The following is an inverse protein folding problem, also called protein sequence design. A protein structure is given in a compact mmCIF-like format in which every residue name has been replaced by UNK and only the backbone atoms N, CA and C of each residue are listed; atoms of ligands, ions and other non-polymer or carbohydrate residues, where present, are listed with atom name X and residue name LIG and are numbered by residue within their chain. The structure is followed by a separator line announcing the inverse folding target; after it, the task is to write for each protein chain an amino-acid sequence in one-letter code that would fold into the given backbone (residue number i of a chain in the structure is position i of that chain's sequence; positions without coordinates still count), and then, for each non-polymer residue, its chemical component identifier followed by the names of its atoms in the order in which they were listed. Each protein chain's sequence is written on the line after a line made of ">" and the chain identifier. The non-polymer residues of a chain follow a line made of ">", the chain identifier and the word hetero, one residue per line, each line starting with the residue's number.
data_IF_604826548377
#
_entry.id   IF_604826548377
#
_cell.length_a   1.000
_cell.length_b   1.000
_cell.length_c   1.000
_cell.angle_alpha   90.00
_cell.angle_beta   90.00
_cell.angle_gamma   90.00
#
_symmetry.space_group_name_H-M   'P 1'
#
loop_
_entity.id
_entity.type
_entity.pdbx_description
1 polymer ?
#
# COMPACT_ATOMS: atom_id res chain seq x y z
N UNK A 1 18.38 42.17 -11.68
CA UNK A 1 17.56 42.28 -10.89
C UNK A 1 17.72 43.43 -9.91
N UNK A 2 16.22 44.07 -9.61
CA UNK A 2 16.21 45.01 -8.71
C UNK A 2 16.46 44.46 -7.01
N UNK A 3 16.72 45.18 -6.43
CA UNK A 3 17.01 45.17 -5.08
C UNK A 3 16.46 46.08 -4.32
N UNK A 4 15.33 46.28 -3.76
CA UNK A 4 14.69 47.03 -2.82
C UNK A 4 15.56 47.05 -1.18
N UNK A 5 15.93 48.23 -0.55
CA UNK A 5 16.02 48.68 0.76
C UNK A 5 15.24 49.05 1.52
N UNK A 6 14.60 48.77 2.48
CA UNK A 6 14.40 49.61 3.93
C UNK A 6 14.88 49.41 5.13
N UNK A 7 14.59 50.58 5.83
CA UNK A 7 15.67 51.11 6.65
C UNK A 7 14.09 51.25 7.90
N UNK A 8 15.16 50.42 9.13
CA UNK A 8 14.01 50.83 10.53
C UNK A 8 14.87 50.84 11.70
N UNK A 9 14.44 50.79 12.78
CA UNK A 9 15.01 51.46 13.91
C UNK A 9 14.49 50.99 15.07
N UNK A 10 15.19 49.81 16.20
CA UNK A 10 13.93 49.74 16.79
C UNK A 10 14.69 50.51 18.33
N UNK A 11 14.10 51.18 18.74
CA UNK A 11 14.75 52.20 19.95
C UNK A 11 14.14 51.74 21.61
N UNK A 12 15.22 51.47 22.93
CA UNK A 12 14.81 51.13 23.56
C UNK A 12 13.75 51.77 24.32
N UNK A 13 13.27 52.93 23.77
CA UNK A 13 11.99 53.96 24.36
C UNK A 13 10.78 53.46 24.36
N UNK A 14 10.79 52.12 22.91
CA UNK A 14 9.73 51.66 22.68
C UNK A 14 9.20 50.43 23.62
N UNK A 15 10.34 50.08 24.20
CA UNK A 15 10.20 48.74 24.75
C UNK A 15 10.35 49.18 26.71
N UNK A 16 9.48 48.90 27.22
CA UNK A 16 9.19 48.99 28.35
C UNK A 16 10.21 47.82 29.25
N UNK A 17 10.88 48.83 30.31
CA UNK A 17 11.80 48.61 31.48
C UNK A 17 12.49 47.63 31.67
N UNK A 18 13.68 47.29 30.82
CA UNK A 18 14.63 46.23 30.93
C UNK A 18 15.32 46.38 29.66
N UNK A 19 16.56 46.17 29.91
CA UNK A 19 17.62 46.62 29.36
C UNK A 19 17.79 45.46 28.42
N UNK A 20 17.04 43.94 28.21
CA UNK A 20 17.06 42.85 27.47
C UNK A 20 15.47 43.16 27.10
N UNK A 21 14.85 44.41 26.30
CA UNK A 21 13.28 43.74 25.79
C UNK A 21 13.93 43.86 24.52
N UNK A 22 12.91 42.97 23.95
CA UNK A 22 13.25 42.42 22.31
C UNK A 22 11.47 42.70 22.37
N UNK A 23 11.54 42.69 20.55
CA UNK A 23 10.54 43.17 20.07
C UNK A 23 10.35 42.16 19.21
N UNK A 24 8.80 41.23 19.26
CA UNK A 24 8.46 39.78 18.54
C UNK A 24 8.44 40.98 17.42
N UNK A 25 9.18 40.73 16.27
CA UNK A 25 8.76 41.08 14.78
C UNK A 25 8.17 40.19 13.79
N UNK A 26 6.99 40.30 12.99
CA UNK A 26 6.59 39.41 11.74
C UNK A 26 7.02 40.33 10.55
N UNK A 27 7.85 40.01 9.55
CA UNK A 27 7.78 40.60 7.87
C UNK A 27 7.67 39.46 6.66
N UNK A 28 6.18 40.06 6.44
CA UNK A 28 5.39 39.60 5.24
C UNK A 28 5.51 40.65 4.21
N UNK A 29 5.68 40.17 3.07
CA UNK A 29 5.63 40.47 2.30
C UNK A 29 5.00 40.13 0.56
N UNK A 30 3.67 40.77 0.68
CA UNK A 30 1.89 40.31 -0.07
C UNK A 30 2.65 41.20 -1.63
N UNK A 31 3.34 40.34 -2.41
CA UNK A 31 2.76 41.30 -4.50
C UNK A 31 2.17 40.29 -4.76
N UNK A 32 2.68 39.16 -5.53
CA UNK A 32 2.15 38.58 -7.21
C UNK A 32 2.46 37.35 -7.27
N UNK A 33 2.71 36.59 -6.40
CA UNK A 33 3.00 34.66 -6.57
C UNK A 33 2.18 34.48 -7.20
N UNK A 34 2.32 33.70 -8.26
CA UNK A 34 1.18 33.12 -9.26
C UNK A 34 0.21 34.30 -9.59
N UNK A 35 0.51 35.79 -9.99
CA UNK A 35 -0.39 36.56 -10.82
C UNK A 35 0.12 37.48 -11.54
N UNK A 36 1.39 36.59 -12.09
CA UNK A 36 2.54 37.13 -13.07
C UNK A 36 3.57 38.10 -12.48
N UNK A 37 3.61 38.32 -11.18
CA UNK A 37 4.69 39.17 -10.39
C UNK A 37 5.55 37.96 -10.45
N UNK A 38 7.29 38.09 -10.00
CA UNK A 38 8.17 37.70 -9.79
C UNK A 38 8.26 36.90 -7.99
N UNK A 39 8.50 35.81 -8.28
CA UNK A 39 8.73 35.04 -6.52
C UNK A 39 9.55 35.80 -5.81
N UNK A 40 9.39 36.42 -4.28
CA UNK A 40 10.11 37.26 -3.15
C UNK A 40 10.93 36.70 -2.35
N UNK A 41 11.96 37.04 -1.73
CA UNK A 41 13.22 37.03 -1.13
C UNK A 41 13.29 37.64 -0.30
N UNK A 42 13.41 37.59 1.48
CA UNK A 42 14.36 38.94 2.10
C UNK A 42 14.58 38.44 2.75
N UNK A 43 15.77 39.71 2.92
CA UNK A 43 17.07 39.60 4.09
C UNK A 43 17.03 40.91 5.45
N UNK A 44 16.88 40.19 5.97
CA UNK A 44 17.31 41.41 7.35
C UNK A 44 18.61 41.42 7.76
N UNK A 45 19.03 42.28 7.69
CA UNK A 45 20.63 42.95 8.20
C UNK A 45 20.25 43.89 9.39
N UNK A 46 21.22 43.67 10.18
CA UNK A 46 21.19 44.36 11.08
C UNK A 46 22.84 45.15 11.00
N UNK A 47 22.69 46.30 11.21
CA UNK A 47 24.04 47.87 11.20
C UNK A 47 24.74 47.06 12.75
N UNK A 48 26.28 46.93 12.25
CA UNK A 48 27.07 46.42 13.60
C UNK A 48 28.63 46.93 13.07
N UNK A 49 28.57 48.32 13.98
CA UNK A 49 29.86 49.47 14.09
C UNK A 49 29.43 50.13 12.47
N UNK A 50 30.34 49.73 11.27
CA UNK A 50 30.55 50.43 10.18
C UNK A 50 29.64 49.32 9.04
N UNK A 51 29.68 48.20 9.55
CA UNK A 51 29.10 47.17 8.25
C UNK A 51 27.67 47.06 8.48
N UNK A 52 27.03 45.68 7.72
CA UNK A 52 26.22 45.21 7.85
C UNK A 52 25.84 43.68 8.51
N UNK A 53 25.27 42.93 9.02
CA UNK A 53 25.45 41.58 9.22
C UNK A 53 24.24 40.98 9.07
N UNK A 54 24.19 39.82 8.30
CA UNK A 54 22.46 38.86 7.62
C UNK A 54 22.03 37.92 8.89
N UNK A 55 20.97 38.75 9.52
CA UNK A 55 20.58 38.08 10.69
C UNK A 55 19.27 36.94 10.63
N UNK A 56 18.34 37.40 9.38
CA UNK A 56 17.44 36.57 9.06
C UNK A 56 17.67 36.53 7.51
N UNK A 57 16.58 35.59 7.68
CA UNK A 57 16.48 35.25 5.60
C UNK A 57 15.10 35.04 5.70
N UNK A 58 13.87 35.21 4.90
CA UNK A 58 12.83 34.70 4.40
C UNK A 58 12.73 34.15 2.90
N UNK A 59 12.15 33.03 2.49
CA UNK A 59 11.71 32.46 1.03
C UNK A 59 10.17 32.00 1.36
N UNK A 60 9.64 31.88 0.63
CA UNK A 60 8.69 31.01 0.26
C UNK A 60 7.61 30.75 1.24
N UNK A 61 6.31 31.25 1.59
CA UNK A 61 5.67 31.01 2.76
C UNK A 61 4.41 30.46 2.20
N UNK A 62 4.09 29.12 3.08
CA UNK A 62 2.42 28.38 3.14
C UNK A 62 2.09 28.77 4.09
N UNK A 63 1.70 29.82 4.16
CA UNK A 63 0.97 30.69 5.42
C UNK A 63 -0.40 30.70 5.07
N UNK A 64 -0.95 29.91 5.77
CA UNK A 64 -2.59 29.05 5.15
C UNK A 64 -3.90 30.76 5.35
N UNK A 65 -3.99 31.09 6.59
CA UNK A 65 -4.49 32.59 6.28
C UNK A 65 -4.02 33.43 5.31
N UNK A 66 -2.96 33.65 4.87
CA UNK A 66 -2.17 34.46 4.15
C UNK A 66 -3.07 33.90 2.45
N UNK A 67 -3.39 32.53 1.75
CA UNK A 67 -3.47 32.21 0.74
C UNK A 67 -5.28 32.50 0.80
N UNK A 68 -5.84 32.37 -0.60
CA UNK A 68 -7.00 32.07 -1.02
C UNK A 68 -7.87 30.89 0.16
N UNK A 69 -8.71 31.06 0.32
CA UNK A 69 -9.36 29.88 0.84
C UNK A 69 -10.06 28.87 -0.02
N UNK A 70 -9.80 27.25 0.94
CA UNK A 70 -10.24 25.97 0.27
C UNK A 70 -11.65 26.21 -0.67
N UNK A 71 -11.21 26.38 -2.16
CA UNK A 71 -12.31 26.18 -3.06
C UNK A 71 -12.87 27.34 -3.49
N UNK A 72 -11.85 29.02 -2.86
CA UNK A 72 -12.07 30.24 -3.70
C UNK A 72 -11.57 30.59 -5.18
N UNK A 73 -10.64 29.46 -5.33
CA UNK A 73 -9.91 29.84 -6.71
C UNK A 73 -9.43 30.79 -5.99
N UNK A 74 -9.02 32.29 -6.91
CA UNK A 74 -8.61 33.53 -6.80
C UNK A 74 -8.64 34.12 -5.28
N UNK A 75 -10.33 34.16 -4.55
CA UNK A 75 -10.41 35.01 -3.73
C UNK A 75 -10.45 36.22 -3.60
N UNK A 76 -9.97 37.02 -4.72
CA UNK A 76 -9.84 38.69 -5.31
C UNK A 76 -10.94 39.00 -4.34
N UNK A 77 -11.77 38.76 -3.95
CA UNK A 77 -13.10 39.52 -3.09
C UNK A 77 -12.47 39.81 -1.68
N UNK A 78 -11.83 38.59 -1.36
CA UNK A 78 -10.64 38.91 0.36
C UNK A 78 -9.80 39.74 0.57
N UNK A 79 -9.70 40.56 0.60
CA UNK A 79 -8.78 41.57 0.94
C UNK A 79 -7.93 41.51 2.24
N UNK A 80 -8.64 40.86 2.96
CA UNK A 80 -8.23 39.96 4.33
C UNK A 80 -6.94 39.39 4.18
N UNK A 81 -6.33 38.86 3.00
CA UNK A 81 -5.08 37.92 2.91
C UNK A 81 -4.50 38.68 1.77
N UNK A 82 -2.94 38.86 1.82
CA UNK A 82 -2.39 39.34 1.38
C UNK A 82 -1.32 38.15 0.17
N UNK A 83 -1.85 36.92 0.21
CA UNK A 83 -0.35 36.68 -0.97
C UNK A 83 -1.97 35.50 -1.96
N UNK A 84 -1.68 35.47 -3.43
CA UNK A 84 -2.60 34.61 -4.02
C UNK A 84 -1.61 33.21 -4.02
N UNK A 85 -0.13 32.83 -4.19
CA UNK A 85 0.58 31.73 -4.09
C UNK A 85 1.55 31.70 -2.88
N UNK A 86 1.81 30.90 -2.88
CA UNK A 86 2.87 30.09 -1.64
C UNK A 86 4.24 30.47 -1.59
N UNK A 87 4.90 31.29 -2.62
CA UNK A 87 5.89 31.91 -3.53
C UNK A 87 6.44 33.42 -2.61
N UNK A 88 5.85 34.22 -2.04
CA UNK A 88 5.86 35.45 -1.45
C UNK A 88 6.96 35.52 -0.50
N UNK A 89 7.45 35.99 0.24
CA UNK A 89 8.54 35.98 1.12
C UNK A 89 7.69 36.31 2.81
N UNK A 90 8.48 35.42 3.46
CA UNK A 90 8.19 35.34 5.14
C UNK A 90 8.85 35.37 6.31
N UNK A 91 9.03 36.53 7.03
CA UNK A 91 9.88 35.94 8.10
C UNK A 91 8.96 35.84 9.33
N UNK A 92 8.75 34.51 9.89
CA UNK A 92 7.79 34.44 11.24
C UNK A 92 8.25 35.23 12.33
N UNK A 93 7.31 35.21 13.30
CA UNK A 93 8.11 36.11 14.65
C UNK A 93 8.98 35.52 14.92
N UNK A 94 9.67 36.51 15.50
CA UNK A 94 11.12 36.87 15.96
C UNK A 94 11.59 38.13 16.61
N UNK A 95 12.04 37.51 17.74
CA UNK A 95 12.51 38.56 18.81
C UNK A 95 13.94 39.40 18.08
N UNK A 96 13.42 40.55 18.29
CA UNK A 96 14.63 41.52 17.65
C UNK A 96 15.24 42.31 18.84
N UNK A 97 16.65 42.34 19.42
CA UNK A 97 17.03 43.51 19.78
C UNK A 97 17.08 44.82 19.40
N UNK A 98 17.06 45.92 20.41
CA UNK A 98 17.17 47.06 19.63
C UNK A 98 18.68 47.53 19.12
N UNK A 99 18.32 48.97 17.57
CA UNK A 99 19.05 48.37 16.71
C UNK A 99 18.40 48.98 15.96
N UNK A 100 19.73 49.05 14.42
CA UNK A 100 19.53 49.89 13.65
C UNK A 100 19.32 49.00 12.32
N UNK A 101 18.45 48.36 11.59
CA UNK A 101 18.02 47.51 10.67
C UNK A 101 18.00 47.74 8.96
N UNK A 102 18.05 46.68 8.10
CA UNK A 102 18.16 46.92 6.32
C UNK A 102 17.35 46.05 6.56
N UNK A 103 16.36 45.89 5.76
CA UNK A 103 15.26 44.76 4.98
C UNK A 103 15.80 44.99 3.48
N UNK A 104 16.25 43.89 2.66
CA UNK A 104 16.60 43.72 1.27
C UNK A 104 15.18 43.17 0.78
N UNK A 105 14.45 43.31 -0.21
CA UNK A 105 13.69 42.59 -0.66
C UNK A 105 13.96 42.61 -2.05
N UNK A 106 14.01 41.53 -3.03
CA UNK A 106 14.53 40.90 -3.84
C UNK A 106 13.85 39.70 -4.54
N UNK A 107 14.21 39.28 -5.75
CA UNK A 107 13.52 38.03 -6.33
C UNK A 107 14.37 37.23 -6.06
N UNK A 108 13.80 35.67 -5.72
CA UNK A 108 14.35 34.32 -5.07
C UNK A 108 15.06 33.87 -6.07
N UNK A 109 15.39 34.52 -7.61
CA UNK A 109 16.37 34.69 -8.09
C UNK A 109 18.15 34.39 -8.05
N UNK A 110 18.20 35.62 -7.02
CA UNK A 110 18.44 36.41 -5.96
C UNK A 110 19.29 35.79 -4.65
N UNK A 111 20.45 36.09 -4.50
CA UNK A 111 21.29 34.87 -2.98
C UNK A 111 21.84 35.90 -2.30
N UNK A 112 21.61 36.33 -1.13
CA UNK A 112 22.65 36.79 -0.28
C UNK A 112 23.85 36.84 -0.71
N UNK A 113 24.58 38.02 -0.63
CA UNK A 113 26.29 37.05 -1.21
C UNK A 113 26.92 36.60 0.69
N UNK A 114 26.02 36.52 1.68
CA UNK A 114 26.83 36.10 2.91
C UNK A 114 26.15 34.61 2.43
N UNK A 115 25.25 34.23 1.73
CA UNK A 115 24.94 32.72 1.56
C UNK A 115 25.74 32.06 0.15
N UNK A 116 26.25 32.40 -0.40
CA UNK A 116 27.18 32.34 -1.68
C UNK A 116 27.88 31.35 -1.43
N UNK A 117 27.99 30.53 -0.38
CA UNK A 117 29.10 29.53 -0.08
C UNK A 117 29.16 28.36 -1.36
N UNK A 118 27.61 27.78 -1.68
CA UNK A 118 27.70 26.81 -2.80
C UNK A 118 27.97 27.23 -4.18
N UNK A 119 27.86 28.90 -4.65
CA UNK A 119 27.70 29.18 -5.40
C UNK A 119 28.62 29.97 -6.67
N UNK A 120 29.60 30.39 -5.53
CA UNK A 120 31.02 30.98 -5.64
C UNK A 120 32.35 30.20 -5.18
N UNK A 121 33.59 29.96 -5.70
CA UNK A 121 34.57 29.37 -5.65
C UNK A 121 35.32 29.85 -4.25
N UNK A 122 35.00 31.13 -4.00
CA UNK A 122 35.93 31.85 -3.06
C UNK A 122 34.41 32.98 -2.41
N UNK A 123 33.89 32.04 -1.69
CA UNK A 123 32.73 32.97 -0.86
C UNK A 123 32.62 33.20 0.29
N UNK A 124 32.65 34.46 0.49
CA UNK A 124 32.81 36.06 1.16
C UNK A 124 32.22 35.01 3.23
N UNK A 125 31.28 34.43 3.36
CA UNK A 125 31.29 33.56 4.62
C UNK A 125 30.93 31.80 4.34
N UNK A 126 32.49 31.22 3.72
CA UNK A 126 32.46 30.14 3.56
C UNK A 126 31.59 28.93 4.74
N UNK A 127 31.67 29.93 6.01
CA UNK A 127 31.52 29.35 6.76
C UNK A 127 29.86 29.46 7.54
N UNK A 128 28.85 30.51 6.93
CA UNK A 128 27.58 30.86 7.07
C UNK A 128 26.79 29.69 7.16
N UNK A 129 26.00 29.27 8.21
CA UNK A 129 24.94 28.13 7.83
C UNK A 129 23.36 28.90 8.83
N UNK A 130 22.37 28.84 8.15
CA UNK A 130 21.15 29.05 8.43
C UNK A 130 20.80 28.09 9.34
N UNK A 131 20.18 28.66 10.28
CA UNK A 131 19.17 27.91 11.79
C UNK A 131 18.02 28.35 11.52
N UNK A 132 16.39 27.29 11.94
CA UNK A 132 15.35 27.90 11.71
C UNK A 132 15.21 29.11 13.26
N UNK A 133 13.87 30.08 12.45
CA UNK A 133 13.89 30.95 13.82
C UNK A 133 13.29 30.61 15.06
N UNK A 134 13.45 31.26 16.04
CA UNK A 134 13.35 30.99 17.37
C UNK A 134 12.36 30.27 17.66
N UNK A 135 11.19 31.36 17.32
CA UNK A 135 9.54 30.76 17.56
C UNK A 135 9.24 29.27 17.30
N UNK A 136 9.70 28.69 16.25
CA UNK A 136 9.37 27.51 16.07
C UNK A 136 9.82 26.56 17.33
N UNK A 137 8.80 25.66 17.68
CA UNK A 137 9.10 24.73 18.40
C UNK A 137 9.87 23.48 17.69
N UNK A 138 11.03 23.27 18.53
CA UNK A 138 12.03 21.97 17.70
C UNK A 138 11.56 21.16 18.24
N UNK A 139 11.98 20.04 17.33
CA UNK A 139 11.73 18.69 17.95
C UNK A 139 13.21 17.65 18.19
N UNK A 140 14.00 18.28 18.27
CA UNK A 140 15.68 18.22 18.24
C UNK A 140 16.42 19.29 17.37
N UNK A 141 17.49 19.64 17.87
CA UNK A 141 18.53 20.52 17.11
C UNK A 141 19.78 19.49 17.42
N UNK A 142 20.86 19.85 16.57
CA UNK A 142 22.62 19.51 16.75
C UNK A 142 22.84 20.31 17.00
N UNK A 143 23.99 20.66 17.31
CA UNK A 143 25.10 21.68 17.35
C UNK A 143 26.08 21.07 17.49
N UNK A 144 27.25 21.12 16.59
CA UNK A 144 28.69 20.81 16.26
C UNK A 144 29.24 22.40 17.13
N UNK A 145 29.37 21.93 18.55
CA UNK A 145 30.66 22.40 19.06
C UNK A 145 30.14 23.74 20.53
N UNK A 146 28.69 23.05 20.47
CA UNK A 146 27.90 24.70 21.57
C UNK A 146 27.58 23.48 22.91
N UNK A 147 28.55 23.96 23.74
CA UNK A 147 27.87 23.80 25.38
C UNK A 147 27.41 24.88 25.95
N UNK A 148 26.16 24.82 26.18
CA UNK A 148 25.45 26.18 26.97
C UNK A 148 24.80 27.22 26.21
N UNK A 149 24.46 27.06 25.37
CA UNK A 149 23.26 28.42 25.12
C UNK A 149 22.14 27.35 25.23
N UNK A 150 21.44 28.49 26.43
CA UNK A 150 20.21 27.94 26.96
C UNK A 150 18.84 28.03 25.85
N UNK A 151 18.75 27.45 24.81
CA UNK A 151 17.71 27.18 24.16
C UNK A 151 16.69 26.64 24.79
N UNK A 152 15.23 27.69 24.44
CA UNK A 152 14.19 26.85 25.15
C UNK A 152 13.86 25.47 24.51
N UNK A 153 14.53 24.75 24.48
CA UNK A 153 13.97 22.95 24.50
C UNK A 153 13.49 23.14 25.83
N UNK A 154 12.57 22.85 25.90
CA UNK A 154 11.99 22.42 27.10
C UNK A 154 12.41 21.01 26.65
N UNK A 155 12.66 20.49 27.85
CA UNK A 155 12.92 18.92 28.20
C UNK A 155 12.46 18.17 26.95
N UNK A 156 12.76 17.21 26.03
CA UNK A 156 11.41 16.27 25.61
C UNK A 156 10.32 15.36 26.16
N UNK A 157 9.82 16.73 26.97
CA UNK A 157 8.47 16.46 27.35
C UNK A 157 7.72 15.15 26.65
N UNK A 158 7.61 14.28 26.48
CA UNK A 158 7.14 13.10 25.70
C UNK A 158 5.95 14.14 24.94
N UNK A 159 6.34 14.67 23.77
CA UNK A 159 5.38 15.44 22.92
C UNK A 159 4.15 13.59 23.05
N UNK A 160 2.91 14.35 23.63
CA UNK A 160 2.33 13.60 23.14
C UNK A 160 2.20 14.30 21.49
N UNK A 161 2.73 13.52 20.70
CA UNK A 161 2.31 13.88 19.04
C UNK A 161 1.11 13.98 19.25
N UNK A 162 0.25 14.79 19.20
CA UNK A 162 -1.27 14.55 18.59
C UNK A 162 -0.98 13.77 17.27
N UNK A 163 -0.98 12.23 17.64
CA UNK A 163 -0.65 11.58 16.45
C UNK A 163 -2.08 11.75 15.62
N UNK A 164 -1.80 12.41 14.52
CA UNK A 164 -2.82 11.79 13.79
C UNK A 164 -3.42 10.23 13.72
N UNK A 165 -4.06 10.31 14.29
CA UNK A 165 -4.35 8.86 14.14
C UNK A 165 -4.54 8.61 12.69
N UNK A 166 -3.95 7.71 11.85
CA UNK A 166 -3.86 6.85 10.67
C UNK A 166 -5.67 6.23 10.47
N UNK A 167 -5.81 6.79 9.26
CA UNK A 167 -7.49 6.57 8.71
C UNK A 167 -7.36 5.75 7.87
N UNK A 168 -8.45 5.25 7.29
CA UNK A 168 -8.52 4.57 6.03
C UNK A 168 -8.46 5.33 5.05
N UNK A 169 -8.25 6.23 5.43
CA UNK A 169 -8.12 7.53 4.01
C UNK A 169 -6.90 7.97 3.80
N UNK A 170 -6.12 7.25 4.34
CA UNK A 170 -4.08 7.58 4.82
C UNK A 170 -3.50 6.58 3.70
N UNK A 171 -4.25 5.84 3.40
CA UNK A 171 -4.01 4.40 2.42
C UNK A 171 -5.16 4.51 1.33
N UNK A 172 -3.91 3.93 0.13
CA UNK A 172 -4.92 3.68 -1.05
C UNK A 172 -5.54 2.02 -1.36
N UNK A 173 -6.36 2.20 -1.53
CA UNK A 173 -6.77 1.00 -2.03
C UNK A 173 -6.97 1.15 -3.75
N UNK A 174 -7.35 -0.77 -3.93
CA UNK A 174 -6.79 -0.83 -5.27
C UNK A 174 -8.39 -1.74 -5.78
N UNK A 175 -9.15 -1.04 -6.39
CA UNK A 175 -10.36 -2.01 -6.79
C UNK A 175 -10.35 -2.19 -8.12
N UNK A 176 -11.05 -3.40 -8.58
CA UNK A 176 -10.72 -4.12 -9.66
C UNK A 176 -12.47 -4.23 -10.69
N UNK A 177 -12.49 -3.52 -11.21
CA UNK A 177 -13.94 -3.18 -12.14
C UNK A 177 -14.31 -4.59 -13.07
N UNK A 178 -15.44 -5.04 -13.33
CA UNK A 178 -15.61 -5.83 -13.98
C UNK A 178 -14.76 -5.85 -15.91
N UNK A 179 -14.73 -4.83 -15.99
CA UNK A 179 -14.45 -4.12 -17.53
C UNK A 179 -12.80 -4.52 -17.09
N UNK A 180 -11.93 -5.24 -16.42
CA UNK A 180 -10.48 -5.37 -15.66
C UNK A 180 -9.45 -4.06 -15.59
N UNK A 181 -10.42 -2.90 -15.71
CA UNK A 181 -9.81 -1.97 -15.39
C UNK A 181 -9.33 -1.53 -13.47
N UNK A 182 -8.62 -1.21 -13.56
CA UNK A 182 -7.63 -1.31 -11.76
C UNK A 182 -7.86 0.52 -11.85
N UNK A 183 -8.51 0.28 -10.41
CA UNK A 183 -8.95 1.64 -10.03
C UNK A 183 -7.92 2.39 -8.48
N UNK A 184 -7.22 2.93 -8.43
CA UNK A 184 -6.90 3.38 -7.03
C UNK A 184 -7.76 4.06 -6.94
N UNK A 185 -8.41 3.99 -5.11
CA UNK A 185 -9.68 4.62 -4.70
C UNK A 185 -8.92 4.99 -3.52
N UNK A 186 -9.70 5.90 -2.61
CA UNK A 186 -9.58 6.34 -1.34
C UNK A 186 -10.54 5.32 -0.79
N UNK A 187 -10.20 4.83 -0.12
CA UNK A 187 -11.64 3.37 0.59
C UNK A 187 -12.10 3.94 1.88
N UNK A 188 -11.98 5.34 1.96
CA UNK A 188 -12.56 6.11 3.10
C UNK A 188 -13.93 6.91 2.06
N UNK A 189 -13.47 7.37 1.03
CA UNK A 189 -14.66 7.95 0.60
C UNK A 189 -14.84 7.49 -0.86
N UNK A 190 -14.38 6.26 -1.08
CA UNK A 190 -14.96 6.01 -2.64
C UNK A 190 -14.42 6.46 -3.54
N UNK A 191 -13.78 7.99 -3.24
CA UNK A 191 -13.17 8.46 -4.34
C UNK A 191 -11.97 7.87 -4.94
N UNK A 192 -12.46 7.90 -6.76
CA UNK A 192 -10.66 7.62 -7.62
C UNK A 192 -9.79 8.36 -7.20
N UNK A 193 -8.67 8.16 -6.71
CA UNK A 193 -7.29 8.83 -7.18
C UNK A 193 -6.74 8.78 -8.61
N UNK A 194 -6.80 7.31 -9.27
CA UNK A 194 -6.02 7.29 -10.31
C UNK A 194 -6.83 6.47 -10.61
N UNK A 195 -6.91 5.92 -12.18
CA UNK A 195 -7.14 4.47 -13.03
C UNK A 195 -5.55 4.08 -13.56
N UNK A 196 -5.43 2.37 -14.35
CA UNK A 196 -4.91 2.17 -14.95
C UNK A 196 -5.55 2.54 -16.36
N UNK A 197 -4.92 3.88 -17.64
CA UNK A 197 -5.50 3.59 -18.53
C UNK A 197 -5.04 2.77 -19.56
N UNK A 198 -4.71 1.28 -19.89
CA UNK A 198 -4.58 0.32 -20.25
C UNK A 198 -5.35 -0.42 -19.55
N UNK A 199 -6.47 -0.89 -20.80
CA UNK A 199 -7.50 -1.99 -20.34
C UNK A 199 -6.77 -2.96 -20.50
N UNK A 200 -6.67 -4.10 -19.74
CA UNK A 200 -6.12 -4.99 -19.35
C UNK A 200 -6.44 -6.55 -20.53
N UNK A 201 -7.32 -5.77 -21.41
CA UNK A 201 -7.58 -6.94 -22.65
C UNK A 201 -8.58 -8.50 -21.83
N UNK A 202 -9.00 -8.59 -20.71
CA UNK A 202 -9.03 -9.80 -20.43
C UNK A 202 -10.20 -9.70 -18.91
N UNK A 203 -10.95 -10.97 -19.15
CA UNK A 203 -11.90 -11.08 -17.87
C UNK A 203 -10.72 -11.50 -16.54
N UNK A 204 -10.80 -10.38 -15.33
CA UNK A 204 -10.21 -10.46 -14.47
C UNK A 204 -11.14 -10.85 -13.33
N UNK A 205 -11.21 -11.26 -12.24
CA UNK A 205 -12.00 -11.29 -11.47
C UNK A 205 -11.61 -11.22 -9.87
N UNK A 206 -10.40 -10.91 -9.55
CA UNK A 206 -9.51 -10.54 -8.59
C UNK A 206 -8.50 -10.18 -8.63
N UNK A 207 -7.50 -9.27 -8.03
CA UNK A 207 -6.33 -8.63 -7.77
C UNK A 207 -5.38 -8.68 -6.46
N UNK A 208 -4.52 -9.47 -6.34
CA UNK A 208 -3.72 -9.52 -5.35
C UNK A 208 -2.51 -8.49 -5.00
N UNK A 209 -2.23 -7.63 -4.28
CA UNK A 209 -0.84 -6.81 -3.79
C UNK A 209 0.03 -7.53 -2.83
N UNK A 210 0.86 -7.72 -3.64
CA UNK A 210 2.44 -8.78 -2.89
C UNK A 210 2.86 -7.34 -2.27
N UNK A 211 3.97 -8.30 -1.01
CA UNK A 211 4.75 -7.41 -0.57
C UNK A 211 5.95 -6.76 -0.54
N UNK A 212 6.35 -6.72 -1.96
CA UNK A 212 6.52 -6.36 -2.52
C UNK A 212 6.20 -5.02 -3.73
N UNK A 213 5.21 -4.90 -3.40
CA UNK A 213 4.66 -3.48 -4.33
C UNK A 213 3.80 -4.08 -5.50
N UNK A 214 3.58 -5.20 -6.14
CA UNK A 214 3.96 -5.44 -7.65
C UNK A 214 1.83 -5.91 -6.91
N UNK A 215 1.14 -5.28 -8.38
CA UNK A 215 -0.52 -6.06 -8.52
C UNK A 215 -0.41 -7.11 -9.26
N UNK A 216 -0.97 -8.31 -8.82
CA UNK A 216 -0.98 -9.29 -9.60
C UNK A 216 -2.82 -9.61 -9.60
N UNK A 217 -2.68 -10.08 -10.91
CA UNK A 217 -4.39 -10.80 -11.47
C UNK A 217 -4.34 -11.66 -12.08
N UNK A 218 -5.09 -12.59 -11.82
CA UNK A 218 -5.19 -14.16 -12.95
C UNK A 218 -6.08 -14.10 -13.96
N UNK A 219 -5.84 -13.88 -15.19
CA UNK A 219 -7.00 -13.44 -16.06
C UNK A 219 -7.39 -15.26 -16.50
N UNK A 220 -8.99 -15.00 -16.59
CA UNK A 220 -9.60 -16.07 -16.69
C UNK A 220 -9.71 -16.29 -18.69
N UNK A 221 -9.41 -17.56 -18.83
CA UNK A 221 -10.13 -18.12 -19.71
C UNK A 221 -11.17 -18.67 -19.74
N UNK A 222 -12.59 -19.02 -20.37
CA UNK A 222 -13.56 -19.85 -20.72
C UNK A 222 -13.06 -20.85 -21.61
N UNK A 223 -13.52 -21.92 -21.31
CA UNK A 223 -12.21 -23.24 -22.18
C UNK A 223 -11.27 -23.44 -22.62
N UNK A 224 -10.49 -22.68 -22.06
CA UNK A 224 -9.01 -23.70 -21.96
C UNK A 224 -8.44 -23.56 -20.58
N UNK A 225 -7.67 -24.60 -20.49
CA UNK A 225 -6.70 -24.37 -19.20
C UNK A 225 -5.43 -23.23 -18.66
N UNK A 226 -5.59 -22.47 -19.97
CA UNK A 226 -4.33 -21.14 -19.92
C UNK A 226 -4.52 -20.53 -18.66
N UNK A 227 -3.98 -19.85 -18.38
CA UNK A 227 -4.02 -18.96 -17.38
C UNK A 227 -2.94 -18.07 -17.45
N UNK A 228 -3.49 -16.37 -17.48
CA UNK A 228 -2.42 -15.82 -17.63
C UNK A 228 -2.43 -14.81 -16.38
N UNK A 229 -1.36 -14.63 -15.66
CA UNK A 229 -0.69 -13.21 -14.63
C UNK A 229 -0.73 -12.54 -14.62
N UNK A 230 -0.81 -11.13 -14.97
CA UNK A 230 -0.66 -10.02 -15.27
C UNK A 230 -0.13 -9.59 -13.83
N UNK A 231 1.29 -8.73 -14.03
CA UNK A 231 2.13 -8.16 -13.01
C UNK A 231 1.51 -6.23 -13.87
N UNK A 232 1.32 -5.90 -12.79
CA UNK A 232 1.07 -4.44 -13.38
C UNK A 232 1.93 -3.72 -12.04
N UNK A 233 3.17 -3.13 -12.89
CA UNK A 233 4.29 -2.63 -12.03
C UNK A 233 4.12 -1.06 -11.63
N UNK A 234 4.57 -0.30 -10.70
CA UNK A 234 4.53 0.80 -10.35
C UNK A 234 4.96 1.80 -11.49
N UNK A 235 5.84 1.62 -12.29
CA UNK A 235 6.43 2.17 -13.58
C UNK A 235 5.11 2.68 -14.23
N UNK A 236 4.98 4.02 -14.50
CA UNK A 236 4.12 4.62 -15.07
C UNK A 236 3.90 4.36 -16.71
N UNK A 237 4.41 3.14 -17.02
CA UNK A 237 4.18 2.42 -17.99
C UNK A 237 3.88 1.20 -17.80
N UNK A 238 2.39 1.34 -18.01
CA UNK A 238 2.12 -0.12 -17.48
C UNK A 238 1.95 -1.53 -18.47
N UNK A 239 2.94 -2.10 -18.52
CA UNK A 239 2.99 -3.30 -19.43
C UNK A 239 2.82 -4.62 -18.71
N UNK A 240 2.10 -4.62 -19.21
CA UNK A 240 1.49 -6.29 -18.77
C UNK A 240 3.12 -7.11 -19.14
N UNK A 241 3.62 -7.85 -18.45
CA UNK A 241 4.61 -9.06 -18.58
C UNK A 241 3.06 -10.33 -18.67
N UNK A 242 2.69 -10.47 -19.68
CA UNK A 242 2.06 -11.84 -19.64
C UNK A 242 2.73 -12.71 -19.62
N UNK A 243 3.11 -13.98 -18.35
CA UNK A 243 3.15 -14.99 -18.22
C UNK A 243 3.41 -15.68 -19.54
N UNK A 244 5.05 -16.25 -19.67
CA UNK A 244 4.81 -16.83 -20.81
C UNK A 244 3.62 -18.05 -21.31
N UNK A 245 3.98 -17.82 -22.71
CA UNK A 245 3.19 -19.31 -22.95
C UNK A 245 3.33 -20.56 -22.15
N UNK A 246 2.45 -21.19 -21.52
CA UNK A 246 2.39 -22.37 -20.99
C UNK A 246 2.21 -22.31 -19.47
N UNK A 247 1.37 -21.57 -19.18
CA UNK A 247 1.57 -21.24 -17.87
C UNK A 247 -0.28 -21.20 -17.36
N UNK A 248 -0.79 -21.30 -16.03
CA UNK A 248 -2.27 -21.60 -15.91
C UNK A 248 -2.12 -22.89 -15.26
N UNK A 249 -3.61 -23.50 -14.45
CA UNK A 249 -3.84 -24.38 -14.57
C UNK A 249 -4.87 -24.98 -15.28
N UNK A 250 -3.59 -26.30 -15.40
CA UNK A 250 -4.35 -27.62 -16.29
C UNK A 250 -5.24 -28.62 -15.51
N UNK A 251 -6.42 -28.87 -16.65
CA UNK A 251 -7.90 -29.50 -15.54
C UNK A 251 -8.05 -30.72 -16.05
N UNK A 252 -7.89 -31.89 -15.42
CA UNK A 252 -8.16 -33.46 -15.72
C UNK A 252 -9.28 -34.12 -15.29
N UNK A 253 -9.53 -35.04 -16.05
CA UNK A 253 -10.31 -36.52 -15.33
C UNK A 253 -9.39 -37.45 -15.85
N UNK A 254 -9.91 -38.10 -14.72
CA UNK A 254 -9.27 -39.47 -14.20
C UNK A 254 -10.65 -40.24 -15.00
N UNK A 255 -10.38 -41.16 -15.38
CA UNK A 255 -11.38 -42.52 -15.58
C UNK A 255 -11.04 -43.81 -14.81
N UNK A 256 -11.47 -43.99 -13.47
CA UNK A 256 -11.26 -44.96 -13.06
C UNK A 256 -12.33 -46.63 -13.22
N UNK A 257 -11.79 -48.01 -13.24
CA UNK A 257 -12.59 -48.88 -13.20
C UNK A 257 -11.87 -49.60 -11.98
N UNK A 258 -12.77 -50.43 -11.27
CA UNK A 258 -13.00 -50.73 -10.35
C UNK A 258 -12.13 -51.25 -9.10
N UNK A 259 -9.80 -51.55 -10.11
CA UNK A 259 -9.65 -51.42 -8.85
C UNK A 259 -8.14 -50.18 -9.79
N UNK A 260 -8.19 -49.78 -10.86
CA UNK A 260 -7.17 -48.72 -11.03
C UNK A 260 -7.43 -48.02 -11.96
N UNK A 261 -6.75 -46.60 -12.08
CA UNK A 261 -6.84 -45.89 -12.97
C UNK A 261 -6.64 -45.71 -14.43
N UNK A 262 -7.38 -45.81 -15.73
CA UNK A 262 -7.36 -46.43 -16.32
C UNK A 262 -7.18 -45.36 -17.33
N UNK A 263 -7.41 -44.43 -17.40
CA UNK A 263 -6.62 -43.16 -18.65
C UNK A 263 -6.91 -41.61 -17.61
N UNK A 264 -5.83 -40.88 -17.52
CA UNK A 264 -5.93 -39.58 -17.28
C UNK A 264 -5.67 -38.52 -18.04
N UNK A 265 -7.29 -37.72 -18.62
CA UNK A 265 -7.53 -37.29 -19.97
C UNK A 265 -7.04 -35.45 -19.58
N UNK A 266 -6.90 -34.74 -19.97
CA UNK A 266 -6.53 -32.96 -20.04
C UNK A 266 -8.46 -32.94 -20.30
N UNK A 267 -8.59 -31.90 -19.66
CA UNK A 267 -9.98 -31.62 -20.44
C UNK A 267 -9.99 -29.78 -20.77
N UNK A 268 -9.32 -29.43 -20.92
CA UNK A 268 -9.01 -27.87 -21.27
C UNK A 268 -10.35 -26.76 -20.94
N UNK A 269 -11.33 -27.46 -20.01
CA UNK A 269 -12.61 -26.64 -19.41
C UNK A 269 -12.26 -25.46 -18.90
N UNK A 270 -11.02 -25.27 -18.26
CA UNK A 270 -10.40 -23.82 -18.19
C UNK A 270 -11.05 -23.78 -16.32
N UNK A 271 -10.22 -22.40 -15.95
CA UNK A 271 -10.63 -21.96 -14.36
C UNK A 271 -10.69 -20.59 -14.28
N UNK A 272 -11.78 -20.21 -13.49
CA UNK A 272 -12.64 -18.87 -12.86
C UNK A 272 -11.92 -19.07 -11.72
N UNK A 273 -10.90 -17.44 -11.59
CA UNK A 273 -10.42 -17.52 -10.19
C UNK A 273 -11.45 -16.67 -9.34
N UNK A 274 -11.63 -16.75 -8.52
CA UNK A 274 -12.54 -15.91 -7.58
C UNK A 274 -11.92 -14.98 -6.65
N UNK A 275 -10.13 -15.67 -6.08
CA UNK A 275 -9.52 -14.74 -4.73
C UNK A 275 -8.62 -14.85 -5.21
N UNK A 276 -7.75 -14.11 -4.55
CA UNK A 276 -6.62 -13.93 -4.46
C UNK A 276 -5.79 -13.69 -3.35
N UNK A 277 -4.16 -14.20 -3.19
CA UNK A 277 -3.74 -13.72 -1.64
C UNK A 277 -2.61 -14.65 -1.65
N UNK A 278 -1.51 -13.45 -1.77
CA UNK A 278 0.02 -13.94 -1.23
C UNK A 278 0.14 -14.31 0.37
N UNK A 279 0.98 -15.45 0.24
CA UNK A 279 1.52 -15.94 1.73
C UNK A 279 2.93 -15.51 1.68
N UNK A 280 3.60 -15.32 2.57
CA UNK A 280 5.10 -15.50 3.03
C UNK A 280 5.17 -16.06 4.26
N UNK A 281 5.75 -17.08 4.69
CA UNK A 281 5.76 -17.80 6.15
C UNK A 281 7.16 -16.78 6.59
N UNK A 282 7.92 -15.94 6.31
CA UNK A 282 9.18 -15.36 7.10
C UNK A 282 9.90 -14.81 5.76
N UNK A 283 10.36 -13.48 6.11
CA UNK A 283 10.94 -12.73 4.93
C UNK A 283 12.40 -13.60 4.31
N UNK A 284 12.22 -14.38 4.38
CA UNK A 284 13.53 -15.70 3.82
C UNK A 284 12.62 -16.75 3.26
N UNK A 285 11.73 -17.22 3.10
CA UNK A 285 10.70 -18.29 2.44
C UNK A 285 10.33 -16.89 1.51
N UNK A 286 10.37 -18.03 0.22
CA UNK A 286 10.04 -18.01 -1.11
C UNK A 286 8.12 -17.72 -0.92
N UNK A 287 8.35 -16.57 -1.44
CA UNK A 287 6.49 -15.38 -1.90
C UNK A 287 5.92 -16.77 -2.71
N UNK A 288 4.84 -16.92 -1.99
CA UNK A 288 3.84 -17.84 -2.52
C UNK A 288 2.64 -17.16 -2.82
N UNK A 289 1.78 -17.30 -3.98
CA UNK A 289 0.61 -17.12 -4.72
C UNK A 289 -0.60 -17.88 -4.07
N UNK A 290 -1.98 -17.70 -3.39
CA UNK A 290 -2.84 -18.64 -3.33
C UNK A 290 -3.71 -18.22 -4.29
N UNK A 291 -4.90 -18.92 -5.03
CA UNK A 291 -6.07 -18.92 -5.41
C UNK A 291 -7.10 -19.74 -5.06
N UNK A 292 -8.47 -19.25 -4.91
CA UNK A 292 -9.86 -20.25 -4.95
C UNK A 292 -10.16 -20.14 -5.87
N UNK A 293 -10.74 -20.50 -6.86
CA UNK A 293 -12.13 -20.95 -7.41
C UNK A 293 -12.12 -21.70 -7.77
N UNK A 294 -13.23 -21.75 -9.32
CA UNK A 294 -14.16 -23.00 -9.86
C UNK A 294 -13.37 -23.43 -11.00
N UNK A 295 -13.37 -24.59 -11.26
CA UNK A 295 -13.32 -25.12 -12.46
C UNK A 295 -14.27 -24.90 -13.21
N UNK A 296 -14.44 -24.45 -14.65
CA UNK A 296 -15.28 -25.15 -15.78
C UNK A 296 -15.96 -26.57 -15.44
N UNK A 297 -17.63 -27.11 -16.35
CA UNK A 297 -17.99 -27.72 -15.65
C UNK A 297 -17.20 -29.15 -16.60
N UNK A 298 -17.53 -30.12 -15.39
CA UNK A 298 -16.42 -31.14 -15.37
C UNK A 298 -16.35 -31.92 -14.52
N UNK A 299 -16.54 -33.38 -13.95
CA UNK A 299 -16.28 -33.65 -12.66
C UNK A 299 -14.40 -34.11 -12.48
N UNK A 300 -13.78 -33.85 -11.23
CA UNK A 300 -12.74 -34.01 -11.43
C UNK A 300 -12.45 -34.47 -9.86
N UNK A 301 -11.42 -35.55 -9.55
CA UNK A 301 -10.60 -35.93 -8.82
C UNK A 301 -9.88 -35.42 -7.73
N UNK A 302 -9.71 -35.37 -6.76
CA UNK A 302 -8.87 -34.67 -5.41
C UNK A 302 -7.55 -35.75 -5.46
N UNK A 303 -6.52 -35.56 -4.68
CA UNK A 303 -5.70 -36.55 -4.48
C UNK A 303 -6.30 -37.34 -3.17
N UNK A 304 -6.05 -38.77 -3.01
CA UNK A 304 -6.90 -39.48 -2.19
C UNK A 304 -6.45 -38.46 -0.63
N UNK A 305 -7.83 -38.31 0.25
CA UNK A 305 -7.46 -37.81 1.41
C UNK A 305 -7.31 -39.28 2.22
N UNK A 306 -6.54 -39.26 3.67
CA UNK A 306 -6.59 -40.15 4.56
C UNK A 306 -7.80 -39.60 5.46
N UNK A 307 -8.27 -39.99 6.51
CA UNK A 307 -9.12 -40.08 7.75
C UNK A 307 -9.12 -39.20 8.66
N UNK A 308 -7.90 -38.22 8.08
CA UNK A 308 -7.89 -37.07 8.49
C UNK A 308 -7.93 -35.81 7.68
N UNK A 309 -8.79 -35.88 6.54
CA UNK A 309 -8.15 -35.24 5.57
C UNK A 309 -7.09 -35.05 5.01
N UNK A 310 -5.91 -35.25 5.41
CA UNK A 310 -5.02 -34.72 4.99
C UNK A 310 -4.50 -35.29 3.26
N UNK A 311 -3.81 -34.91 2.63
CA UNK A 311 -3.25 -35.71 1.31
C UNK A 311 -2.38 -36.72 1.71
N UNK A 312 -3.33 -37.62 1.47
CA UNK A 312 -2.32 -39.27 1.58
C UNK A 312 -0.92 -39.37 0.34
N UNK A 313 0.02 -39.07 0.62
CA UNK A 313 1.04 -39.66 0.41
C UNK A 313 0.92 -40.94 -0.14
N UNK A 314 1.56 -41.21 -1.92
CA UNK A 314 1.22 -42.93 -2.37
C UNK A 314 2.35 -43.77 -1.45
N UNK A 315 2.26 -44.44 -1.01
CA UNK A 315 2.93 -44.89 0.08
C UNK A 315 3.60 -46.50 -0.83
N UNK A 316 4.97 -45.88 -1.11
CA UNK A 316 6.18 -46.40 -1.50
C UNK A 316 7.41 -46.07 -2.56
N UNK A 317 8.56 -46.40 -2.41
CA UNK A 317 9.29 -46.01 -3.50
C UNK A 317 9.40 -46.64 -4.42
N UNK A 318 8.13 -47.96 -4.46
CA UNK A 318 8.07 -48.95 -6.02
C UNK A 318 6.92 -48.01 -6.51
N UNK A 319 6.31 -47.06 -6.42
CA UNK A 319 4.80 -46.49 -6.88
C UNK A 319 3.49 -47.42 -7.09
N UNK A 320 3.48 -48.52 -6.28
CA UNK A 320 2.62 -49.25 -5.99
C UNK A 320 1.13 -48.42 -5.22
N UNK A 321 0.14 -47.82 -6.05
CA UNK A 321 -1.04 -47.50 -4.99
C UNK A 321 -1.69 -48.05 -4.05
N UNK A 322 -1.79 -47.91 -2.68
CA UNK A 322 -1.62 -49.13 -1.64
C UNK A 322 -3.12 -49.62 -1.30
N UNK A 323 -3.22 -50.77 -1.13
CA UNK A 323 -4.66 -51.74 -1.32
C UNK A 323 -5.86 -50.80 -2.21
N UNK A 324 -6.37 -51.59 -2.90
CA UNK A 324 -7.44 -51.13 -3.77
C UNK A 324 -9.14 -51.06 -2.90
N UNK A 325 -8.98 -51.24 -0.92
CA UNK A 325 -10.01 -50.36 -0.53
C UNK A 325 -9.57 -48.73 -0.61
N UNK A 326 -8.28 -48.34 -0.81
CA UNK A 326 -7.74 -46.75 -0.92
C UNK A 326 -8.46 -46.06 -1.97
N UNK A 327 -8.98 -46.79 -2.95
CA UNK A 327 -9.61 -46.23 -4.16
C UNK A 327 -11.31 -46.22 -4.19
N UNK A 328 -11.38 -46.62 -2.77
CA UNK A 328 -13.36 -46.22 -2.44
C UNK A 328 -13.25 -45.04 -2.69
N UNK A 329 -12.44 -43.97 -1.69
CA UNK A 329 -12.68 -42.69 -1.67
C UNK A 329 -12.07 -41.58 -2.85
N UNK A 330 -11.50 -41.70 -3.69
CA UNK A 330 -11.39 -41.71 -5.49
C UNK A 330 -12.63 -41.43 -6.20
N UNK A 331 -13.95 -42.25 -5.42
CA UNK A 331 -15.24 -42.28 -6.15
C UNK A 331 -16.30 -40.95 -5.70
N UNK A 332 -15.88 -39.72 -4.64
CA UNK A 332 -16.60 -38.95 -4.62
C UNK A 332 -16.75 -38.18 -5.64
N UNK A 333 -17.72 -37.81 -6.34
CA UNK A 333 -18.32 -36.91 -7.43
C UNK A 333 -17.91 -35.32 -6.91
N UNK A 334 -16.77 -34.32 -6.57
CA UNK A 334 -16.70 -33.70 -5.89
C UNK A 334 -17.22 -32.30 -6.65
N UNK A 335 -18.24 -31.43 -5.93
CA UNK A 335 -18.40 -30.03 -6.65
C UNK A 335 -17.19 -29.13 -7.47
N UNK A 336 -17.15 -28.85 -8.22
CA UNK A 336 -16.45 -28.33 -9.29
C UNK A 336 -15.57 -26.10 -8.23
N UNK A 337 -16.20 -26.81 -7.48
CA UNK A 337 -16.44 -24.87 -6.73
C UNK A 337 -15.29 -25.26 -5.97
N UNK A 338 -14.53 -23.86 -5.35
CA UNK A 338 -13.78 -23.50 -4.26
C UNK A 338 -12.96 -24.28 -4.23
N UNK A 339 -12.12 -24.36 -4.59
CA UNK A 339 -10.71 -25.30 -5.33
C UNK A 339 -9.46 -24.54 -5.20
N UNK A 340 -8.65 -24.50 -3.89
CA UNK A 340 -7.87 -23.83 -3.69
C UNK A 340 -6.23 -24.75 -4.40
N UNK A 341 -5.80 -23.47 -5.32
CA UNK A 341 -4.67 -23.60 -5.61
C UNK A 341 -3.43 -22.80 -4.87
N UNK A 342 -2.15 -23.41 -5.20
CA UNK A 342 -0.99 -22.79 -4.68
C UNK A 342 -0.18 -22.54 -6.46
N UNK A 343 -0.04 -21.73 -6.56
CA UNK A 343 0.66 -20.68 -7.77
C UNK A 343 2.34 -20.23 -7.70
N UNK A 344 3.01 -20.44 -8.88
CA UNK A 344 4.21 -19.52 -8.65
C UNK A 344 3.80 -17.61 -8.89
N UNK A 345 3.85 -17.24 -8.26
CA UNK A 345 3.97 -15.55 -8.11
C UNK A 345 4.38 -15.29 -9.73
N UNK A 346 5.12 -15.22 -10.29
CA UNK A 346 6.00 -14.64 -11.36
C UNK A 346 5.56 -15.45 -12.75
N UNK A 347 5.21 -16.82 -12.61
CA UNK A 347 4.64 -17.32 -13.80
C UNK A 347 3.11 -17.80 -13.63
N UNK A 348 2.79 -17.61 -12.64
CA UNK A 348 1.24 -18.38 -12.38
C UNK A 348 0.79 -19.51 -12.74
N UNK A 349 1.67 -20.63 -13.04
CA UNK A 349 1.70 -22.18 -12.93
C UNK A 349 1.43 -22.59 -11.80
N UNK A 350 0.39 -23.23 -11.89
CA UNK A 350 0.17 -24.64 -10.76
C UNK A 350 1.55 -25.03 -9.75
N UNK A 351 1.45 -25.19 -8.35
CA UNK A 351 2.28 -25.77 -7.68
C UNK A 351 1.75 -26.96 -7.15
N UNK A 352 2.64 -28.27 -7.31
CA UNK A 352 2.03 -29.02 -6.01
C UNK A 352 2.48 -28.90 -4.53
N UNK A 353 1.70 -29.50 -3.86
CA UNK A 353 2.03 -29.66 -2.87
C UNK A 353 3.39 -30.43 -2.28
N UNK A 354 4.19 -29.81 -1.32
CA UNK A 354 5.42 -30.96 -1.25
C UNK A 354 4.72 -32.25 -0.75
N UNK A 355 5.99 -33.37 -1.70
CA UNK A 355 6.04 -34.70 -1.13
C UNK A 355 4.43 -35.41 -2.08
N UNK A 356 3.43 -34.33 -2.61
CA UNK A 356 2.68 -34.81 -3.61
C UNK A 356 3.24 -34.65 -4.92
N UNK A 357 2.73 -36.34 -5.42
CA UNK A 357 3.54 -36.38 -6.68
C UNK A 357 2.15 -35.80 -7.83
N UNK A 358 2.37 -35.70 -9.13
CA UNK A 358 1.63 -34.66 -10.10
C UNK A 358 0.94 -36.43 -10.88
N UNK A 359 -0.45 -35.75 -11.19
CA UNK A 359 -0.65 -36.84 -11.91
C UNK A 359 -0.40 -37.88 -12.97
N UNK A 360 0.99 -37.69 -13.43
CA UNK A 360 1.76 -38.83 -13.92
C UNK A 360 3.15 -39.39 -13.30
N UNK A 361 2.56 -39.02 -11.83
CA UNK A 361 3.24 -39.74 -10.84
C UNK A 361 4.60 -39.29 -10.62
N UNK A 362 4.87 -38.15 -11.09
CA UNK A 362 6.16 -37.34 -11.05
C UNK A 362 6.26 -36.48 -9.29
N UNK A 363 7.04 -37.51 -8.48
CA UNK A 363 7.31 -36.70 -7.49
C UNK A 363 8.39 -35.48 -7.69
N UNK A 364 7.54 -33.99 -8.46
CA UNK A 364 8.16 -33.33 -9.05
C UNK A 364 8.64 -31.79 -7.17
N UNK A 365 9.62 -32.03 -7.33
CA UNK A 365 10.50 -30.70 -6.84
C UNK A 365 10.89 -29.54 -7.53
N UNK A 366 9.50 -28.43 -7.13
CA UNK A 366 9.87 -27.62 -7.84
C UNK A 366 9.98 -27.14 -9.48
N UNK A 367 9.33 -27.76 -10.31
CA UNK A 367 9.67 -27.33 -11.87
C UNK A 367 7.93 -26.81 -11.86
N UNK A 368 7.71 -25.92 -12.49
CA UNK A 368 6.88 -25.55 -13.16
C UNK A 368 6.24 -26.85 -14.42
N UNK A 369 4.90 -27.04 -14.44
CA UNK A 369 4.37 -28.25 -14.85
C UNK A 369 2.93 -28.18 -14.86
N UNK A 370 2.10 -29.08 -16.01
CA UNK A 370 1.14 -28.91 -16.19
C UNK A 370 -0.25 -29.78 -15.58
N UNK A 371 0.63 -30.92 -14.51
CA UNK A 371 -0.16 -32.25 -14.30
C UNK A 371 -0.64 -31.70 -12.43
N UNK A 372 -0.90 -30.31 -11.87
CA UNK A 372 -1.05 -30.29 -10.59
C UNK A 372 -1.91 -30.80 -10.11
N UNK A 373 -1.62 -30.93 -8.59
CA UNK A 373 -3.17 -31.30 -7.36
C UNK A 373 -3.55 -30.15 -6.86
N UNK A 374 -4.72 -30.21 -6.23
CA UNK A 374 -5.32 -28.85 -5.91
C UNK A 374 -4.87 -28.99 -4.60
N UNK A 375 -4.91 -27.78 -3.81
CA UNK A 375 -3.73 -27.55 -2.70
C UNK A 375 -4.85 -27.70 -1.59
N UNK A 376 -6.25 -27.47 -1.37
CA UNK A 376 -7.05 -27.62 -0.76
C UNK A 376 -8.78 -27.45 -1.38
N UNK A 377 -9.53 -27.17 -0.41
CA UNK A 377 -11.10 -26.96 -1.39
C UNK A 377 -12.32 -26.39 -0.21
N UNK A 378 -12.69 -25.61 -0.12
CA UNK A 378 -13.75 -25.04 0.81
C UNK A 378 -14.74 -25.45 0.93
N UNK A 379 -15.19 -26.31 1.62
CA UNK A 379 -16.58 -26.91 1.54
C UNK A 379 -17.49 -25.52 2.22
N UNK A 380 -17.95 -25.19 1.34
CA UNK A 380 -18.92 -23.93 1.06
C UNK A 380 -20.49 -24.57 0.58
N UNK A 381 -21.08 -24.02 1.04
CA UNK A 381 -22.64 -23.74 0.13
C UNK A 381 -22.75 -22.80 -0.79
N UNK A 382 -22.03 -21.97 -0.74
CA UNK A 382 -22.15 -20.89 -1.71
C UNK A 382 -20.75 -20.74 -2.28
N UNK A 383 -20.22 -19.70 -3.04
CA UNK A 383 -18.68 -19.36 -4.11
C UNK A 383 -18.41 -18.77 -3.00
N UNK A 384 -16.91 -19.30 -2.90
CA UNK A 384 -15.74 -18.75 -1.71
C UNK A 384 -15.21 -17.41 -2.80
N UNK A 385 -15.86 -16.09 -2.39
CA UNK A 385 -15.79 -15.21 -3.01
C UNK A 385 -14.29 -14.28 -3.02
N UNK A 386 -13.40 -15.05 -1.91
CA UNK A 386 -12.36 -14.02 -1.38
C UNK A 386 -11.68 -14.72 -0.51
N UNK A 387 -10.47 -14.80 -0.25
CA UNK A 387 -9.48 -15.75 0.30
C UNK A 387 -8.34 -14.16 0.67
N UNK A 388 -7.75 -14.20 1.88
CA UNK A 388 -6.59 -13.67 2.41
C UNK A 388 -5.59 -14.01 3.51
N UNK A 389 -4.54 -13.90 3.42
CA UNK A 389 -3.72 -14.46 4.55
C UNK A 389 -2.68 -13.37 5.44
N UNK A 390 -3.18 -13.67 6.94
CA UNK A 390 -2.37 -13.25 8.01
C UNK A 390 -1.89 -13.83 8.59
N UNK A 391 -0.59 -13.67 8.90
CA UNK A 391 0.79 -14.65 9.35
C UNK A 391 1.01 -16.36 8.65
N UNK A 392 0.44 -16.75 9.07
CA UNK A 392 0.62 -18.35 8.89
C UNK A 392 -1.08 -18.88 8.39
N UNK A 393 -2.15 -17.71 8.61
CA UNK A 393 -3.36 -18.30 8.73
C UNK A 393 -4.14 -18.12 6.91
N UNK A 394 -4.79 -18.43 6.39
CA UNK A 394 -5.82 -18.62 5.39
C UNK A 394 -6.94 -18.69 5.73
N UNK A 395 -7.53 -17.13 5.58
CA UNK A 395 -9.07 -17.25 5.47
C UNK A 395 -9.61 -16.97 4.15
N UNK A 396 -11.05 -17.35 4.39
CA UNK A 396 -11.68 -17.08 3.00
C UNK A 396 -13.42 -16.90 3.29
N UNK A 397 -14.05 -16.16 3.08
CA UNK A 397 -15.43 -15.77 2.93
C UNK A 397 -15.97 -16.16 1.72
N UNK A 398 -17.63 -16.20 1.79
CA UNK A 398 -18.00 -16.43 0.53
C UNK A 398 -19.61 -15.94 0.37
N UNK A 399 -20.05 -15.68 -0.61
CA UNK A 399 -21.56 -15.15 -1.11
C UNK A 399 -22.03 -15.14 0.24
N UNK A 400 -22.38 -16.46 0.31
CA UNK A 400 -23.01 -17.02 1.65
C UNK A 400 -23.09 -16.65 3.20
N UNK A 401 -22.14 -15.71 3.40
CA UNK A 401 -21.63 -15.13 4.16
C UNK A 401 -20.85 -16.06 5.13
N UNK A 402 -20.00 -17.34 4.74
CA UNK A 402 -19.50 -18.15 5.84
C UNK A 402 -18.40 -17.55 5.37
N UNK A 403 -17.74 -17.83 6.97
CA UNK A 403 -16.29 -17.72 6.92
C UNK A 403 -15.42 -18.65 7.49
N UNK A 404 -14.09 -18.58 6.37
CA UNK A 404 -13.08 -19.73 6.72
C UNK A 404 -12.01 -19.45 7.21
N UNK A 405 -11.28 -20.78 8.38
CA UNK A 405 -9.82 -19.83 8.70
C UNK A 405 -9.03 -21.52 8.85
N UNK A 406 -8.04 -21.64 8.48
CA UNK A 406 -7.18 -22.63 8.09
C UNK A 406 -5.41 -22.34 8.52
N UNK A 407 -4.70 -22.52 9.21
CA UNK A 407 -3.50 -22.56 9.60
C UNK A 407 -2.93 -23.10 7.96
N UNK A 408 -1.87 -22.77 7.61
CA UNK A 408 -1.28 -23.43 6.54
C UNK A 408 0.15 -24.02 6.69
N UNK A 409 0.51 -23.61 7.72
CA UNK A 409 2.04 -23.84 8.75
C UNK A 409 2.91 -23.34 7.99
N UNK A 410 3.73 -24.00 7.34
CA UNK A 410 4.76 -23.60 5.90
C UNK A 410 4.51 -23.79 4.57
N UNK A 411 2.79 -23.51 3.73
CA UNK A 411 2.34 -23.16 2.82
C UNK A 411 2.93 -24.56 2.14
N UNK A 412 3.89 -25.24 2.57
CA UNK A 412 4.25 -26.08 1.35
C UNK A 412 3.38 -27.53 1.28
N UNK A 413 2.73 -27.57 2.62
CA UNK A 413 1.91 -29.08 2.50
C UNK A 413 0.28 -28.92 2.38
N UNK A 414 -0.16 -29.73 1.43
CA UNK A 414 -1.73 -29.98 1.30
C UNK A 414 -2.29 -29.75 2.40
N UNK A 415 -3.70 -29.24 2.25
CA UNK A 415 -4.17 -28.29 3.64
C UNK A 415 -5.80 -29.18 3.64
N UNK A 416 -6.18 -30.14 3.04
CA UNK A 416 -7.32 -30.82 2.83
C UNK A 416 -8.47 -30.13 2.58
N UNK A 417 -9.70 -30.23 3.25
CA UNK A 417 -11.01 -29.61 3.00
C UNK A 417 -11.28 -28.45 4.18
N UNK A 418 -11.18 -27.31 3.91
CA UNK A 418 -11.52 -26.52 4.85
C UNK A 418 -12.87 -26.18 5.25
N UNK A 419 -13.56 -26.86 6.08
CA UNK A 419 -14.57 -26.13 7.08
C UNK A 419 -15.44 -25.11 7.14
N UNK A 420 -16.16 -24.33 6.91
CA UNK A 420 -16.67 -22.95 7.63
C UNK A 420 -16.37 -22.66 8.73
N UNK A 421 -15.82 -22.14 9.42
CA UNK A 421 -15.61 -21.54 11.08
C UNK A 421 -16.94 -20.60 11.55
N UNK A 422 -17.65 -20.76 10.77
CA UNK A 422 -19.26 -19.71 11.10
C UNK A 422 -19.86 -19.08 9.72
N UNK A 423 -20.74 -17.82 10.38
CA UNK A 423 -21.34 -17.23 9.26
C UNK A 423 -21.43 -15.72 9.61
N UNK A 424 -20.65 -14.84 9.06
CA UNK A 424 -20.33 -13.64 9.36
C UNK A 424 -21.72 -12.27 8.95
N UNK A 425 -22.41 -12.06 9.89
CA UNK A 425 -23.60 -11.31 10.17
C UNK A 425 -23.21 -9.72 10.03
N UNK A 426 -23.88 -9.17 9.15
CA UNK A 426 -24.13 -7.52 9.55
C UNK A 426 -25.11 -7.20 10.43
N UNK A 427 -24.02 -6.37 11.28
CA UNK A 427 -24.25 -6.10 12.73
C UNK A 427 -25.97 -5.25 12.63
N UNK A 428 -26.12 -4.45 12.01
CA UNK A 428 -27.57 -4.08 11.38
C UNK A 428 -28.64 -4.45 11.16
N UNK A 429 -28.22 -5.14 10.46
CA UNK A 429 -30.08 -6.43 9.94
C UNK A 429 -29.42 -7.86 10.84
N UNK A 430 -28.56 -8.16 11.28
CA UNK A 430 -28.69 -9.29 11.48
C UNK A 430 -28.30 -10.62 10.36
N UNK A 431 -28.65 -10.01 8.93
CA UNK A 431 -28.30 -11.13 7.87
C UNK A 431 -26.49 -11.09 7.61
N UNK A 432 -26.47 -12.57 7.20
CA UNK A 432 -25.58 -13.10 6.50
C UNK A 432 -25.18 -12.05 5.28
N UNK A 433 -23.61 -11.97 5.88
CA UNK A 433 -23.41 -10.75 4.41
C UNK A 433 -22.93 -11.58 3.04
N UNK A 434 -23.06 -11.01 2.40
CA UNK A 434 -22.88 -11.73 0.87
C UNK A 434 -21.27 -10.87 0.25
N UNK A 435 -20.63 -11.49 0.50
CA UNK A 435 -18.97 -11.15 0.26
C UNK A 435 -18.72 -11.25 -1.53
N UNK A 436 -18.18 -10.07 -1.64
CA UNK A 436 -17.39 -10.29 -3.21
C UNK A 436 -16.00 -9.87 -3.14
N UNK A 437 -15.61 -10.26 -2.19
CA UNK A 437 -13.89 -10.09 -2.17
C UNK A 437 -13.29 -10.15 -0.46
N UNK A 438 -12.18 -10.52 -0.14
CA UNK A 438 -11.13 -10.05 0.77
C UNK A 438 -9.99 -9.92 0.87
N UNK A 439 -9.18 -9.01 1.81
CA UNK A 439 -8.39 -8.28 1.73
C UNK A 439 -7.90 -8.28 2.99
N UNK A 440 -6.28 -8.40 3.12
CA UNK A 440 -5.37 -8.42 4.72
C UNK A 440 -5.87 -6.79 4.70
N UNK A 441 -5.88 -6.33 6.00
CA UNK A 441 -5.38 -4.98 6.35
C UNK A 441 -3.95 -4.67 6.16
N UNK A 442 -3.60 -3.39 5.61
CA UNK A 442 -2.32 -2.79 6.02
C UNK A 442 -1.58 -3.14 7.17
N UNK A 443 -0.77 -3.79 7.02
CA UNK A 443 0.19 -4.58 8.03
C UNK A 443 0.56 -3.70 9.24
N UNK A 444 1.16 -2.41 8.88
CA UNK A 444 1.15 -1.31 9.76
C UNK A 444 0.63 -0.54 10.85
N UNK A 445 -1.10 -0.73 10.38
CA UNK A 445 -2.15 -0.48 10.75
C UNK A 445 -3.47 -0.94 11.23
N UNK A 446 -3.44 -2.26 10.53
CA UNK A 446 -4.30 -3.03 11.19
C UNK A 446 -3.93 -4.58 10.93
N UNK A 447 -2.89 -5.06 11.48
CA UNK A 447 -2.30 -6.15 11.45
C UNK A 447 -2.84 -7.34 11.49
N UNK A 448 -4.18 -7.52 12.25
CA UNK A 448 -4.65 -8.65 12.27
C UNK A 448 -6.66 -8.13 12.23
N UNK A 449 -6.62 -7.77 11.22
CA UNK A 449 -7.55 -7.07 10.43
C UNK A 449 -7.95 -7.65 9.33
N UNK A 450 -9.12 -8.40 8.89
CA UNK A 450 -9.58 -8.86 7.05
C UNK A 450 -10.23 -7.34 6.66
N UNK A 451 -10.31 -7.10 5.41
CA UNK A 451 -11.81 -6.40 5.02
C UNK A 451 -12.33 -7.33 3.68
N UNK A 452 -13.45 -7.22 3.83
CA UNK A 452 -14.67 -7.84 2.96
C UNK A 452 -15.63 -7.07 2.40
N UNK A 453 -15.32 -6.92 1.21
CA UNK A 453 -16.27 -6.22 0.65
C UNK A 453 -17.09 -6.77 -0.16
N UNK A 454 -18.35 -6.25 -0.60
CA UNK A 454 -19.96 -6.74 -1.29
C UNK A 454 -19.97 -6.03 -2.32
N UNK A 455 -21.07 -7.03 -2.65
CA UNK A 455 -21.90 -6.28 -4.23
C UNK A 455 -21.74 -4.73 -4.46
N UNK A 456 -22.39 -4.19 -3.15
CA UNK A 456 -22.75 -2.66 -3.11
C UNK A 456 -21.51 -1.31 -2.91
N UNK A 457 -20.79 -2.50 -2.55
CA UNK A 457 -19.18 -1.34 -2.49
C UNK A 457 -19.16 -1.32 -0.96
N UNK A 458 -20.14 -1.83 0.04
CA UNK A 458 -19.39 -1.77 1.69
C UNK A 458 -18.63 -2.54 1.86
N UNK A 459 -17.38 -2.06 2.54
CA UNK A 459 -16.54 -2.76 3.23
C UNK A 459 -16.53 -2.84 4.56
N UNK A 460 -16.68 -4.17 5.53
CA UNK A 460 -16.40 -4.88 6.63
C UNK A 460 -15.10 -5.09 6.79
N UNK A 461 -14.83 -4.71 7.95
CA UNK A 461 -13.80 -4.78 9.21
C UNK A 461 -14.41 -6.34 10.01
N UNK A 462 -12.89 -6.99 9.86
CA UNK A 462 -13.59 -8.20 10.56
C UNK A 462 -12.13 -8.76 11.01
N UNK A 463 -12.27 -8.40 12.20
CA UNK A 463 -11.34 -8.74 13.76
C UNK A 463 -11.04 -9.95 13.12
N UNK A 464 -9.59 -10.39 13.06
CA UNK A 464 -9.09 -11.83 13.41
C UNK A 464 -8.46 -12.19 14.83
N UNK A 465 -8.79 -11.58 15.42
CA UNK A 465 -8.21 -11.72 17.42
C UNK A 465 -9.73 -11.96 17.52
N UNK A 466 -9.82 -13.31 17.99
CA UNK A 466 -11.05 -13.88 18.63
C UNK A 466 -12.26 -14.56 17.66
N UNK A 467 -12.12 -14.87 16.41
CA UNK A 467 -12.71 -15.71 15.90
C UNK A 467 -12.79 -16.78 16.18
#
# INVERSE_FOLDING_TARGET
>A
ADVDFYQFSLATTLTQKSANAHIAVTLDVDYASDFGGPNTSLWLYRRVGNGIQLVLTGTDSNVADDRAAPGQGADLDDLSRGSFGPLDAYIGSQELPPGDYVLAVTNASQISRELEQYQSATPLNAAARLQPITSVARLTTDHFNNVGQAETAGAPGSASLAAVPWTLGDVTGFALQSNGTILMVNPYTGATLASNNAALGSSFSDVALSPDGRLVTYGTTSNTDAGTIFNVADTKAGLAFAAGAGTGIQTFTATISNTSVISIVQQDVGYIMNGLTFFNQSSTSPLMLFGVGSRGAGTFQRAPLDASNNIRQPAGPDGTLGNADDIGDLRTTQTADNILWKLDPNTGAAINPQGVADLAGNLLTSTTGTQKVAFGQFNSTGTVTGVATIGTTLFGVSNTGEFFSRSLGSGLNAIGTINSSGTILDPTTGLAIQFTGLTNGPRDLFPNTLFGTTANGTIYAISTAGA
#
